data_IF_401688631615
#
_entry.id   IF_401688631615
#
_cell.length_a   1.000
_cell.length_b   1.000
_cell.length_c   1.000
_cell.angle_alpha   90.00
_cell.angle_beta   90.00
_cell.angle_gamma   90.00
#
_symmetry.space_group_name_H-M   'P 1'
#
loop_
_entity.id
_entity.type
_entity.pdbx_description
1 polymer ?
#
# COMPACT_ATOMS: atom_id res chain seq x y z
N UNK A 1 -9.82 -20.13 34.58
CA UNK A 1 -9.21 -20.43 33.58
C UNK A 1 -9.72 -19.70 32.71
N UNK A 2 -8.69 -18.41 31.94
CA UNK A 2 -8.55 -17.14 31.58
C UNK A 2 -8.91 -17.58 29.71
N UNK A 3 -9.33 -17.22 28.84
CA UNK A 3 -9.87 -16.65 27.63
C UNK A 3 -7.99 -16.71 26.92
N UNK A 4 -7.73 -15.88 27.35
CA UNK A 4 -6.63 -15.19 27.50
C UNK A 4 -5.34 -16.36 27.29
N UNK A 5 -5.35 -17.02 28.63
CA UNK A 5 -4.47 -18.23 28.34
C UNK A 5 -4.89 -19.26 27.24
N UNK A 6 -5.60 -19.72 26.58
CA UNK A 6 -6.23 -20.38 25.48
C UNK A 6 -5.74 -19.76 24.13
N UNK A 7 -6.19 -18.61 23.82
CA UNK A 7 -5.60 -17.44 22.55
C UNK A 7 -4.22 -17.94 22.67
N UNK A 8 -3.70 -17.68 24.06
CA UNK A 8 -1.28 -17.48 23.74
C UNK A 8 -0.87 -19.06 23.60
N UNK A 9 -1.94 -20.08 24.47
CA UNK A 9 -1.52 -21.36 23.97
C UNK A 9 -1.64 -21.45 22.24
N UNK A 10 -2.53 -21.06 21.43
CA UNK A 10 -3.06 -21.36 20.25
C UNK A 10 -1.93 -20.66 19.17
N UNK A 11 -1.56 -19.74 19.62
CA UNK A 11 -0.61 -19.12 18.70
C UNK A 11 1.07 -19.42 19.01
N UNK A 12 1.21 -20.45 19.70
CA UNK A 12 2.23 -21.23 20.17
C UNK A 12 2.78 -22.04 19.03
N UNK A 13 1.48 -22.78 18.57
CA UNK A 13 1.12 -23.68 17.63
C UNK A 13 1.69 -23.79 16.12
N UNK A 14 1.09 -22.08 16.03
CA UNK A 14 1.15 -21.78 14.34
C UNK A 14 2.63 -22.26 13.96
N UNK A 15 2.75 -21.99 12.23
CA UNK A 15 4.28 -22.45 11.68
C UNK A 15 4.82 -21.68 11.59
N UNK A 16 5.82 -21.21 12.40
CA UNK A 16 6.88 -19.67 12.55
C UNK A 16 7.83 -20.26 11.61
N UNK A 17 8.13 -21.24 11.57
CA UNK A 17 9.44 -21.60 10.38
C UNK A 17 9.11 -22.44 9.13
N UNK A 18 9.65 -22.58 8.32
CA UNK A 18 9.74 -23.11 6.47
C UNK A 18 9.32 -24.45 6.58
N UNK A 19 10.41 -25.19 7.37
CA UNK A 19 10.24 -26.68 7.32
C UNK A 19 8.79 -26.94 8.57
N UNK A 20 8.36 -26.47 9.58
CA UNK A 20 7.16 -26.74 9.66
C UNK A 20 6.24 -26.30 9.07
N UNK A 21 6.23 -24.83 8.19
CA UNK A 21 5.08 -25.21 7.81
C UNK A 21 4.55 -25.73 6.24
N UNK A 22 6.37 -26.55 6.00
CA UNK A 22 5.94 -27.59 5.19
C UNK A 22 5.27 -29.09 5.52
N UNK A 23 5.70 -29.27 6.39
CA UNK A 23 5.18 -30.20 7.33
C UNK A 23 3.77 -30.32 7.35
N UNK A 24 3.20 -29.13 7.80
CA UNK A 24 2.32 -29.44 7.90
C UNK A 24 1.29 -29.07 6.93
N UNK A 25 1.60 -28.59 5.90
CA UNK A 25 1.02 -28.50 4.35
C UNK A 25 1.14 -29.85 3.85
N UNK A 26 1.95 -30.70 4.24
CA UNK A 26 2.03 -32.22 3.74
C UNK A 26 1.10 -33.13 4.41
N UNK A 27 0.81 -32.81 5.49
CA UNK A 27 -0.16 -33.20 6.18
C UNK A 27 -1.67 -33.14 6.05
N UNK A 28 -1.64 -31.78 5.61
CA UNK A 28 -3.44 -31.29 5.05
C UNK A 28 -3.77 -32.03 3.74
N UNK A 29 -2.59 -32.14 2.85
CA UNK A 29 -2.84 -32.56 1.60
C UNK A 29 -3.00 -31.35 0.81
N UNK A 30 -3.02 -31.32 -0.45
CA UNK A 30 -3.10 -30.61 -1.65
C UNK A 30 -4.23 -29.80 -1.65
N UNK A 31 -4.36 -28.55 -1.03
CA UNK A 31 -5.27 -27.79 -1.20
C UNK A 31 -5.24 -26.62 -1.68
N UNK A 32 -6.62 -25.56 -1.67
CA UNK A 32 -6.16 -24.38 -2.19
C UNK A 32 -5.76 -22.90 -0.88
N UNK A 33 -5.48 -21.64 -1.19
CA UNK A 33 -4.62 -21.02 -0.29
C UNK A 33 -5.86 -20.97 1.02
N UNK A 34 -6.97 -20.35 0.82
CA UNK A 34 -8.19 -20.71 1.83
C UNK A 34 -8.02 -21.67 2.60
N UNK A 35 -8.10 -22.90 2.15
CA UNK A 35 -7.76 -24.18 2.27
C UNK A 35 -6.99 -24.81 3.39
N UNK A 36 -5.39 -24.18 3.24
CA UNK A 36 -4.61 -23.94 4.18
C UNK A 36 -4.23 -22.97 5.36
N UNK A 37 -4.89 -21.83 4.63
CA UNK A 37 -5.12 -20.67 5.73
C UNK A 37 -6.01 -21.07 6.94
N UNK A 38 -7.42 -21.88 6.71
CA UNK A 38 -8.42 -22.60 7.61
C UNK A 38 -7.69 -23.91 8.19
N UNK A 39 -7.08 -24.39 7.22
CA UNK A 39 -6.41 -25.90 7.89
C UNK A 39 -5.44 -25.84 9.29
N UNK A 40 -4.73 -24.49 9.06
CA UNK A 40 -3.36 -24.22 9.87
C UNK A 40 -4.10 -23.12 11.06
N UNK A 41 -5.33 -22.21 10.59
CA UNK A 41 -5.70 -21.26 12.02
C UNK A 41 -4.93 -20.30 11.50
N UNK A 42 -4.48 -19.85 10.68
CA UNK A 42 -2.98 -18.76 9.98
C UNK A 42 -4.12 -17.61 9.24
N UNK A 43 -3.64 -16.17 9.87
CA UNK A 43 -4.09 -14.91 8.95
C UNK A 43 -3.16 -15.13 7.92
N UNK A 44 -3.40 -14.59 6.75
CA UNK A 44 -3.15 -14.27 5.58
C UNK A 44 -1.49 -13.87 5.68
N UNK A 45 -1.47 -12.63 6.20
CA UNK A 45 -0.63 -11.84 6.82
C UNK A 45 0.84 -12.85 7.70
N UNK A 46 0.21 -14.04 8.58
CA UNK A 46 1.42 -14.51 9.11
C UNK A 46 1.64 -15.45 8.23
N UNK A 47 0.90 -16.11 7.37
CA UNK A 47 1.31 -17.22 6.53
C UNK A 47 2.46 -16.59 5.39
N UNK A 48 2.41 -15.44 5.01
CA UNK A 48 3.13 -14.79 3.88
C UNK A 48 4.53 -14.65 4.78
N UNK A 49 4.34 -14.46 5.80
CA UNK A 49 5.53 -14.12 6.53
C UNK A 49 6.78 -15.21 6.47
N UNK A 50 6.03 -16.36 6.72
CA UNK A 50 6.64 -17.78 6.43
C UNK A 50 6.54 -18.08 4.95
N UNK A 51 5.55 -18.18 4.79
CA UNK A 51 5.40 -18.88 3.54
C UNK A 51 6.34 -18.01 2.08
N UNK A 52 6.47 -16.97 2.18
CA UNK A 52 6.86 -15.74 1.03
C UNK A 52 6.05 -16.19 -0.21
N UNK A 53 5.29 -17.00 -0.94
CA UNK A 53 4.58 -17.51 -1.50
C UNK A 53 4.03 -18.66 -1.57
N UNK A 54 2.89 -18.55 -1.95
CA UNK A 54 1.93 -19.86 -2.02
C UNK A 54 2.25 -20.72 -3.00
N UNK A 55 2.16 -19.92 -4.02
CA UNK A 55 3.09 -21.20 -5.34
C UNK A 55 4.12 -21.42 -5.56
N UNK A 56 5.29 -20.86 -4.92
CA UNK A 56 6.60 -20.98 -4.59
C UNK A 56 6.49 -22.37 -3.42
N UNK A 57 5.57 -22.11 -2.60
CA UNK A 57 5.83 -23.31 -1.59
C UNK A 57 4.88 -24.65 -2.71
N UNK A 58 3.71 -24.65 -2.75
CA UNK A 58 3.12 -25.55 -3.42
C UNK A 58 4.36 -26.44 -4.22
N UNK A 59 5.17 -25.42 -5.39
CA UNK A 59 6.50 -26.35 -6.35
C UNK A 59 7.07 -26.96 -5.11
N UNK A 60 7.52 -26.34 -3.84
CA UNK A 60 8.55 -27.15 -3.02
C UNK A 60 7.82 -28.70 -2.70
N UNK A 61 6.48 -28.14 -2.63
CA UNK A 61 5.71 -29.52 -1.94
C UNK A 61 5.30 -30.50 -3.20
N UNK A 62 6.21 -30.14 -3.78
CA UNK A 62 5.77 -31.29 -5.18
C UNK A 62 4.15 -31.21 -5.69
N UNK A 63 3.07 -30.21 -6.10
CA UNK A 63 1.75 -30.31 -5.88
C UNK A 63 2.16 -29.34 -7.48
N UNK A 64 2.89 -28.60 -8.20
CA UNK A 64 2.93 -28.29 -9.36
C UNK A 64 4.23 -28.94 -10.27
N UNK A 65 4.47 -28.51 -11.56
CA UNK A 65 4.96 -29.11 -12.55
C UNK A 65 6.31 -28.74 -12.06
N UNK A 66 7.08 -29.99 -12.52
CA UNK A 66 8.29 -30.13 -11.93
C UNK A 66 9.55 -29.21 -12.61
N UNK A 67 10.24 -28.48 -12.02
CA UNK A 67 11.57 -27.85 -12.53
C UNK A 67 11.23 -26.38 -11.59
N UNK A 68 12.84 -25.44 -11.73
CA UNK A 68 13.05 -24.26 -11.23
C UNK A 68 11.65 -23.35 -11.12
N UNK A 69 11.19 -22.34 -10.08
CA UNK A 69 10.39 -21.26 -10.38
C UNK A 69 11.27 -20.43 -11.15
N UNK A 70 10.86 -20.10 -12.46
CA UNK A 70 10.74 -18.43 -13.20
C UNK A 70 11.49 -17.71 -12.30
N UNK A 71 12.13 -16.63 -12.94
CA UNK A 71 12.71 -15.41 -12.56
C UNK A 71 11.14 -14.35 -11.81
N UNK A 72 10.32 -14.86 -12.80
CA UNK A 72 8.71 -14.06 -12.42
C UNK A 72 8.07 -14.29 -11.74
N UNK A 73 7.98 -15.84 -11.41
CA UNK A 73 7.52 -17.00 -10.30
C UNK A 73 7.90 -16.17 -8.87
N UNK A 74 9.19 -16.28 -8.97
CA UNK A 74 9.70 -15.56 -7.61
C UNK A 74 9.91 -14.00 -7.69
N UNK A 75 9.56 -13.22 -8.55
CA UNK A 75 9.19 -11.55 -8.75
C UNK A 75 7.92 -11.53 -7.99
N UNK A 76 7.00 -12.37 -8.35
CA UNK A 76 5.18 -12.11 -7.98
C UNK A 76 5.12 -12.48 -7.25
N UNK A 77 5.80 -13.67 -6.86
CA UNK A 77 5.67 -14.39 -5.15
C UNK A 77 5.82 -13.34 -3.95
N UNK A 78 7.15 -12.82 -4.23
CA UNK A 78 7.67 -11.46 -3.64
C UNK A 78 6.78 -10.24 -3.61
N UNK A 79 5.97 -10.24 -4.69
CA UNK A 79 5.02 -9.01 -5.08
C UNK A 79 3.61 -9.04 -4.14
N UNK A 80 3.02 -10.62 -4.37
CA UNK A 80 2.32 -10.72 -3.73
C UNK A 80 1.95 -11.05 -2.18
N UNK A 81 3.36 -11.34 -1.31
CA UNK A 81 3.61 -11.59 -0.32
C UNK A 81 3.66 -10.32 0.87
N UNK A 82 4.46 -9.21 -0.03
CA UNK A 82 4.77 -7.91 0.51
C UNK A 82 4.33 -7.00 0.10
N UNK A 83 3.56 -7.09 -1.32
CA UNK A 83 2.92 -5.64 -1.92
C UNK A 83 1.16 -5.23 -2.09
N UNK A 84 0.80 -6.54 -1.29
CA UNK A 84 -0.57 -6.81 -1.60
C UNK A 84 -1.89 -6.72 -0.13
N UNK A 85 -0.90 -7.16 0.91
CA UNK A 85 -1.44 -7.52 2.27
C UNK A 85 -2.09 -6.52 2.94
N UNK A 86 -1.92 -5.35 2.53
CA UNK A 86 -2.38 -4.14 3.00
C UNK A 86 -3.68 -3.36 1.76
N UNK A 87 -3.80 -3.79 1.19
CA UNK A 87 -5.00 -3.79 0.80
C UNK A 87 -6.49 -4.12 1.35
N UNK A 88 -6.98 -2.95 1.77
CA UNK A 88 -7.98 -2.73 2.46
C UNK A 88 -9.07 -2.23 1.54
N UNK A 89 -8.88 -2.02 0.46
CA UNK A 89 -9.86 -1.66 -0.84
C UNK A 89 -11.02 -2.80 -1.48
N UNK A 90 -12.19 -2.85 -0.42
CA UNK A 90 -12.73 -3.66 -1.24
C UNK A 90 -13.63 -4.26 -2.69
N UNK A 91 -13.56 -2.23 -2.97
CA UNK A 91 -13.99 -2.06 -4.36
C UNK A 91 -13.05 -2.72 -5.08
N UNK A 92 -11.95 -2.03 -4.96
CA UNK A 92 -10.54 -2.85 -5.61
C UNK A 92 -10.32 -4.20 -5.76
N UNK A 93 -10.36 -4.74 -4.47
CA UNK A 93 -10.35 -6.42 -4.08
C UNK A 93 -11.00 -7.01 -5.47
N UNK A 94 -12.45 -6.38 -5.34
CA UNK A 94 -13.49 -7.53 -5.81
C UNK A 94 -13.36 -7.15 -7.63
N UNK A 95 -13.07 -5.83 -8.00
CA UNK A 95 -12.88 -5.83 -9.61
C UNK A 95 -11.48 -6.53 -9.99
N UNK A 96 -10.27 -6.00 -9.20
CA UNK A 96 -9.07 -7.60 -9.73
C UNK A 96 -9.62 -8.72 -9.92
N UNK A 97 -10.31 -9.20 -8.52
CA UNK A 97 -10.50 -10.71 -8.47
C UNK A 97 -11.62 -11.28 -9.57
N UNK A 98 -12.20 -10.32 -10.40
CA UNK A 98 -13.11 -10.38 -11.55
C UNK A 98 -12.29 -10.32 -12.88
N UNK A 99 -11.07 -9.43 -12.72
CA UNK A 99 -10.27 -9.05 -14.28
C UNK A 99 -9.47 -10.38 -14.06
N UNK A 100 -8.94 -10.58 -12.99
CA UNK A 100 -7.57 -11.77 -12.84
C UNK A 100 -8.80 -13.23 -13.53
N UNK A 101 -9.48 -13.32 -13.40
CA UNK A 101 -10.43 -14.64 -13.75
C UNK A 101 -10.63 -14.56 -15.26
N UNK A 102 -10.48 -13.30 -15.86
CA UNK A 102 -10.54 -13.64 -17.38
C UNK A 102 -9.78 -14.88 -18.22
N UNK A 103 -10.16 -14.98 -19.32
CA UNK A 103 -8.76 -16.17 -19.62
C UNK A 103 -7.96 -15.73 -20.40
N UNK A 104 -7.75 -14.51 -20.73
CA UNK A 104 -6.60 -13.59 -21.64
C UNK A 104 -6.25 -12.68 -21.25
N UNK A 105 -5.32 -12.11 -21.13
CA UNK A 105 -4.74 -10.93 -20.90
C UNK A 105 -5.24 -9.82 -21.03
N UNK A 106 -5.74 -8.70 -20.52
CA UNK A 106 -6.62 -7.57 -20.80
C UNK A 106 -5.36 -7.01 -21.94
N UNK A 107 -6.05 -6.14 -23.01
CA UNK A 107 -5.12 -5.39 -23.84
C UNK A 107 -5.26 -4.11 -23.37
N UNK A 108 -3.97 -3.60 -22.91
CA UNK A 108 -4.26 -1.95 -22.26
C UNK A 108 -4.71 -0.92 -23.79
N UNK A 109 -4.70 -1.30 -24.82
CA UNK A 109 -4.79 -0.65 -25.84
C UNK A 109 -6.07 -0.40 -25.98
N UNK A 110 -6.93 0.81 -25.28
CA UNK A 110 -8.55 1.28 -25.31
C UNK A 110 -9.03 0.93 -23.49
N UNK A 111 -8.04 1.15 -22.48
CA UNK A 111 -7.99 1.38 -21.38
C UNK A 111 -8.80 2.83 -21.43
N UNK A 112 -9.70 3.06 -20.07
CA UNK A 112 -9.57 4.54 -20.24
C UNK A 112 -8.42 4.64 -18.56
N UNK A 113 -8.50 5.64 -18.54
CA UNK A 113 -7.55 6.33 -17.68
C UNK A 113 -7.84 5.50 -15.65
N UNK A 114 -8.64 5.71 -15.63
CA UNK A 114 -9.34 4.67 -14.35
C UNK A 114 -8.47 3.19 -14.25
N UNK A 115 -8.93 2.68 -15.46
CA UNK A 115 -8.67 1.24 -15.69
C UNK A 115 -7.36 1.07 -15.82
N UNK A 116 -6.48 2.01 -17.26
CA UNK A 116 -5.41 2.02 -16.71
C UNK A 116 -4.36 2.09 -15.17
N UNK A 117 -4.92 3.39 -14.65
CA UNK A 117 -4.24 3.24 -13.41
C UNK A 117 -4.56 2.17 -12.17
N UNK A 118 -5.32 1.68 -12.51
CA UNK A 118 -6.32 0.95 -11.31
C UNK A 118 -4.59 -0.59 -12.12
N UNK A 119 -4.72 -0.77 -13.23
CA UNK A 119 -3.61 -1.84 -13.67
C UNK A 119 -2.42 -1.77 -12.98
N UNK A 120 -1.72 -0.32 -13.57
CA UNK A 120 -0.51 0.59 -13.22
C UNK A 120 -0.13 0.17 -11.32
N UNK A 121 -1.12 0.32 -10.56
CA UNK A 121 -0.94 -0.01 -9.17
C UNK A 121 -0.57 -1.62 -9.02
N UNK A 122 -1.69 -2.29 -9.46
CA UNK A 122 -1.25 -3.67 -9.38
C UNK A 122 -0.19 -4.24 -9.73
N UNK A 123 0.03 -3.89 -10.71
CA UNK A 123 1.60 -4.67 -11.31
C UNK A 123 2.85 -3.57 -10.86
N UNK A 124 2.64 -2.39 -10.21
CA UNK A 124 3.39 -2.38 -9.23
C UNK A 124 4.05 -2.64 -7.84
N UNK A 125 2.78 -3.19 -7.53
CA UNK A 125 3.21 -4.09 -6.08
C UNK A 125 3.53 -5.39 -6.64
N UNK A 126 3.69 -6.28 -8.07
CA UNK A 126 3.48 -7.42 -8.35
C UNK A 126 5.26 -7.13 -9.24
N UNK A 127 5.45 -6.14 -9.86
CA UNK A 127 6.68 -6.36 -10.41
C UNK A 127 7.24 -5.05 -9.33
N UNK A 128 7.15 -4.47 -9.10
CA UNK A 128 7.60 -2.99 -8.43
C UNK A 128 7.91 -2.13 -9.71
N UNK A 129 8.75 -1.07 -9.03
CA UNK A 129 9.22 0.13 -9.50
C UNK A 129 10.71 0.22 -10.15
N UNK A 130 11.13 0.86 -10.52
CA UNK A 130 11.97 1.45 -10.79
C UNK A 130 12.97 0.68 -11.59
N UNK A 131 14.13 0.50 -11.36
CA UNK A 131 14.89 -0.75 -11.99
C UNK A 131 14.27 -2.34 -12.15
N UNK A 132 13.14 -2.34 -11.54
CA UNK A 132 11.98 -3.57 -11.79
C UNK A 132 10.89 -3.12 -12.48
N UNK A 133 10.78 -2.01 -12.96
CA UNK A 133 9.57 -1.69 -13.28
C UNK A 133 9.48 -2.73 -14.99
N UNK A 134 7.98 -3.06 -14.97
CA UNK A 134 7.31 -3.60 -16.48
C UNK A 134 6.17 -2.63 -17.00
N UNK A 135 6.35 -2.52 -18.72
CA UNK A 135 5.40 -1.84 -19.13
C UNK A 135 4.13 -2.74 -18.96
N UNK A 136 3.53 -1.75 -19.26
CA UNK A 136 1.74 -2.33 -18.39
C UNK A 136 1.32 -3.42 -19.74
N UNK A 137 1.90 -3.92 -20.75
CA UNK A 137 1.00 -4.42 -21.82
C UNK A 137 2.03 -5.92 -21.40
N UNK A 138 3.37 -5.58 -21.37
CA UNK A 138 4.36 -7.02 -21.13
C UNK A 138 3.89 -7.50 -19.25
N UNK A 139 3.79 -6.72 -18.71
CA UNK A 139 3.77 -7.25 -17.44
C UNK A 139 1.89 -8.21 -17.03
N UNK A 140 0.89 -7.38 -17.78
CA UNK A 140 -0.49 -8.13 -18.13
C UNK A 140 -0.02 -9.79 -18.91
N UNK A 141 0.87 -9.40 -20.08
CA UNK A 141 1.23 -10.82 -20.45
C UNK A 141 1.85 -11.47 -19.42
N UNK A 142 2.77 -11.90 -19.06
CA UNK A 142 3.93 -12.22 -17.71
C UNK A 142 2.82 -12.98 -16.83
N UNK A 143 1.79 -11.85 -15.99
CA UNK A 143 1.01 -12.30 -15.06
C UNK A 143 -0.53 -13.54 -15.55
N UNK A 144 -0.37 -13.41 -17.01
CA UNK A 144 -1.05 -14.41 -17.50
C UNK A 144 -0.41 -15.85 -18.20
N UNK A 145 0.88 -15.70 -18.40
CA UNK A 145 1.69 -16.89 -18.22
C UNK A 145 1.88 -17.30 -17.09
N UNK A 146 2.21 -16.51 -15.94
CA UNK A 146 1.94 -17.01 -14.62
C UNK A 146 0.61 -17.78 -13.88
N UNK A 147 0.15 -18.33 -14.57
CA UNK A 147 -1.29 -18.91 -14.24
C UNK A 147 -1.40 -19.58 -12.98
N UNK A 148 -0.19 -20.01 -12.04
CA UNK A 148 -0.28 -20.44 -10.57
C UNK A 148 -0.46 -19.20 -9.73
N UNK A 149 0.63 -18.04 -10.11
CA UNK A 149 0.74 -16.76 -9.16
C UNK A 149 -0.68 -15.82 -9.53
N UNK A 150 -1.36 -16.13 -10.71
CA UNK A 150 -2.78 -15.35 -10.62
C UNK A 150 -3.73 -16.04 -10.19
N UNK A 151 -3.65 -17.51 -9.90
CA UNK A 151 -4.74 -18.10 -8.98
C UNK A 151 -3.87 -17.70 -7.95
N UNK A 152 -2.88 -17.70 -7.11
CA UNK A 152 -2.41 -17.73 -5.80
C UNK A 152 -2.82 -15.80 -5.58
N UNK A 153 -2.84 -14.76 -6.73
CA UNK A 153 -3.42 -13.03 -6.54
C UNK A 153 -4.67 -13.46 -5.99
N UNK A 154 -5.65 -14.61 -7.20
CA UNK A 154 -7.44 -14.32 -7.06
C UNK A 154 -7.61 -14.81 -5.31
N UNK A 155 -6.79 -16.01 -5.20
CA UNK A 155 -6.96 -16.20 -3.49
C UNK A 155 -6.76 -15.38 -2.42
N UNK A 156 -5.52 -14.82 -2.47
CA UNK A 156 -5.38 -13.59 -1.46
C UNK A 156 -5.95 -12.66 -1.35
N UNK A 157 -6.69 -12.08 -2.55
CA UNK A 157 -7.84 -10.94 -2.72
C UNK A 157 -9.40 -11.15 -2.17
N UNK A 158 -9.56 -12.43 -2.83
CA UNK A 158 -10.77 -12.85 -2.19
C UNK A 158 -10.86 -13.08 -0.78
N UNK A 159 -9.88 -13.09 0.00
CA UNK A 159 -10.02 -13.28 1.30
C UNK A 159 -10.34 -11.97 2.06
N UNK A 160 -10.46 -10.79 1.51
CA UNK A 160 -10.86 -9.25 2.16
C UNK A 160 -12.14 -8.73 1.03
N UNK A 161 -13.31 -9.23 0.76
CA UNK A 161 -14.36 -8.65 -0.11
C UNK A 161 -15.26 -7.78 0.71
N UNK A 162 -16.15 -6.80 0.48
CA UNK A 162 -16.77 -6.35 0.80
C UNK A 162 -17.03 -5.23 -0.32
N UNK A 163 -18.58 -4.54 -0.23
CA UNK A 163 -19.01 -3.80 -1.96
C UNK A 163 -18.72 -2.24 -1.97
N UNK A 164 -19.28 -2.25 -2.89
CA UNK A 164 -17.94 -0.83 -4.09
C UNK A 164 -18.93 0.38 -4.38
N UNK A 165 -17.99 1.02 -4.07
CA UNK A 165 -17.82 2.79 -4.95
C UNK A 165 -17.00 3.07 -6.19
N UNK A 166 -16.83 4.24 -6.91
CA UNK A 166 -16.13 4.66 -7.95
C UNK A 166 -15.04 5.50 -8.61
N UNK A 167 -13.87 5.35 -7.44
CA UNK A 167 -12.56 5.86 -7.54
C UNK A 167 -11.25 5.60 -7.24
N UNK A 168 -10.15 4.60 -7.48
CA UNK A 168 -9.24 4.40 -7.08
C UNK A 168 -8.44 4.28 -6.40
N UNK A 169 -8.37 5.63 -5.47
CA UNK A 169 -8.35 5.66 -3.62
C UNK A 169 -9.68 6.17 -2.93
N UNK A 170 -9.57 5.57 -1.99
CA UNK A 170 -10.35 5.47 -0.75
C UNK A 170 -10.45 6.43 0.03
N UNK A 171 -10.98 7.12 0.71
CA UNK A 171 -10.69 7.87 2.03
C UNK A 171 -10.11 6.98 2.77
N UNK A 172 -9.93 6.86 4.00
CA UNK A 172 -9.36 6.05 4.79
C UNK A 172 -8.35 4.74 4.38
N UNK A 173 -8.54 4.71 3.21
CA UNK A 173 -7.89 3.06 2.65
C UNK A 173 -6.18 3.43 3.08
N UNK A 174 -5.62 2.01 2.69
CA UNK A 174 -4.13 1.77 2.58
C UNK A 174 -3.59 1.79 1.54
N UNK A 175 -2.63 2.66 1.21
CA UNK A 175 -1.37 2.53 -0.35
C UNK A 175 -0.45 2.44 0.14
N UNK A 176 0.76 2.18 -0.30
CA UNK A 176 2.31 2.13 -0.94
C UNK A 176 2.30 3.80 -1.44
N UNK A 177 3.47 4.32 -1.44
CA UNK A 177 3.91 5.53 -1.69
C UNK A 177 3.70 5.09 -3.80
N UNK A 178 3.89 3.79 -4.03
CA UNK A 178 3.83 3.62 -5.15
C UNK A 178 2.65 3.39 -6.03
N UNK A 179 1.67 2.84 -5.19
CA UNK A 179 0.90 2.66 -5.88
C UNK A 179 -0.19 4.35 -6.00
N UNK A 180 -0.18 5.26 -4.85
CA UNK A 180 -0.82 6.51 -5.20
C UNK A 180 0.19 7.15 -5.97
N UNK A 181 1.43 7.09 -6.28
CA UNK A 181 1.83 7.88 -7.88
C UNK A 181 1.48 6.99 -9.10
N UNK A 182 0.87 5.76 -8.63
CA UNK A 182 0.50 4.75 -9.77
C UNK A 182 -0.99 5.91 -10.12
N UNK A 183 -1.94 5.83 -8.99
CA UNK A 183 -3.43 6.21 -9.13
C UNK A 183 -3.16 7.56 -9.73
N UNK A 184 -2.48 9.10 -9.57
CA UNK A 184 -1.78 9.74 -10.26
C UNK A 184 -1.63 9.70 -11.56
N UNK A 185 -1.14 8.63 -11.91
CA UNK A 185 -0.60 8.27 -13.55
C UNK A 185 1.03 8.64 -13.07
N UNK A 186 1.50 9.47 -12.11
CA UNK A 186 2.87 9.71 -12.24
C UNK A 186 4.03 9.25 -11.88
N UNK A 187 3.57 6.97 -12.13
CA UNK A 187 4.24 6.35 -11.93
C UNK A 187 4.13 5.56 -13.45
N UNK A 188 4.71 5.53 -14.95
CA UNK A 188 4.60 5.58 -15.84
C UNK A 188 5.96 4.72 -16.63
N UNK A 189 6.13 4.35 -17.88
CA UNK A 189 7.25 3.93 -18.71
C UNK A 189 7.81 5.14 -18.77
N UNK A 190 7.89 6.17 -18.72
CA UNK A 190 8.50 7.58 -19.11
C UNK A 190 8.81 8.03 -17.65
N UNK A 191 8.32 7.80 -16.50
CA UNK A 191 8.69 7.91 -15.26
C UNK A 191 8.81 6.47 -14.32
N UNK A 192 9.60 5.48 -14.55
CA UNK A 192 8.81 4.23 -13.30
C UNK A 192 9.51 4.36 -12.16
N UNK A 193 10.28 5.61 -11.21
CA UNK A 193 10.49 5.67 -10.09
C UNK A 193 9.67 6.74 -9.32
N UNK A 194 9.17 6.47 -8.25
CA UNK A 194 8.03 6.93 -7.34
C UNK A 194 9.48 8.11 -7.34
N UNK A 195 8.73 9.33 -7.05
CA UNK A 195 9.71 10.21 -6.09
C UNK A 195 9.42 10.33 -4.63
N UNK A 196 10.62 10.75 -4.78
CA UNK A 196 11.65 10.50 -3.22
C UNK A 196 10.99 11.46 -2.40
N UNK A 197 10.92 12.54 -2.92
CA UNK A 197 10.23 13.99 -2.02
C UNK A 197 8.72 13.71 -0.92
N UNK A 198 8.62 14.49 0.28
CA UNK A 198 7.45 14.18 0.93
C UNK A 198 6.51 14.81 -0.02
N UNK A 199 6.44 15.49 -0.94
CA UNK A 199 5.36 15.86 -1.79
C UNK A 199 5.56 15.96 -2.68
N UNK A 200 4.52 15.50 -3.86
CA UNK A 200 4.74 15.19 -5.59
C UNK A 200 3.00 15.86 -5.58
N UNK A 201 3.73 17.15 -6.42
CA UNK A 201 2.60 17.93 -7.36
C UNK A 201 2.25 17.00 -8.56
N UNK A 202 0.95 16.75 -9.01
CA UNK A 202 0.47 16.07 -10.02
C UNK A 202 -0.14 17.40 -11.03
N UNK A 203 0.46 17.71 -12.49
CA UNK A 203 0.26 18.79 -13.20
C UNK A 203 -0.90 18.56 -13.67
N UNK A 204 -1.64 17.25 -14.14
CA UNK A 204 -2.78 16.75 -14.54
C UNK A 204 -3.95 16.77 -13.89
N UNK A 205 -3.90 16.81 -12.77
CA UNK A 205 -5.08 16.95 -12.00
C UNK A 205 -5.22 18.08 -10.64
N UNK A 206 -4.08 19.01 -10.74
CA UNK A 206 -4.11 19.92 -9.94
C UNK A 206 -3.34 19.80 -8.64
N UNK A 207 -2.64 18.69 -8.05
CA UNK A 207 -3.19 18.10 -6.91
C UNK A 207 -1.72 17.67 -6.30
N UNK A 208 -1.24 18.39 -5.22
CA UNK A 208 -0.33 18.52 -3.93
C UNK A 208 -0.79 17.39 -3.29
N UNK A 209 0.14 15.95 -3.42
CA UNK A 209 0.03 14.86 -2.80
C UNK A 209 1.34 15.06 -1.75
N UNK A 210 1.03 15.05 -0.30
CA UNK A 210 1.45 14.83 0.61
C UNK A 210 1.95 13.54 1.19
N UNK A 211 3.19 13.02 1.48
CA UNK A 211 3.29 11.65 2.37
C UNK A 211 4.14 12.15 3.18
N UNK A 212 3.23 12.08 4.56
CA UNK A 212 3.61 12.11 6.03
C UNK A 212 3.51 10.96 6.56
N UNK A 213 5.03 11.04 7.33
CA UNK A 213 5.42 9.97 8.30
C UNK A 213 5.86 10.62 9.61
N UNK A 214 4.70 10.51 10.86
CA UNK A 214 4.72 11.31 11.52
C UNK A 214 5.93 10.48 13.02
N UNK A 215 6.28 9.34 12.77
CA UNK A 215 7.72 9.03 13.47
C UNK A 215 8.73 8.98 12.88
N UNK A 216 9.63 9.88 12.47
CA UNK A 216 10.65 9.99 12.00
C UNK A 216 11.70 9.31 13.04
N UNK A 217 12.12 7.79 12.38
CA UNK A 217 12.94 7.22 13.72
C UNK A 217 14.02 8.18 14.03
N UNK A 218 14.53 7.99 14.97
CA UNK A 218 14.82 8.37 15.88
C UNK A 218 17.21 8.54 15.72
N UNK A 219 17.24 8.25 14.90
CA UNK A 219 18.83 7.97 14.79
C UNK A 219 19.65 9.13 14.14
N UNK A 220 19.07 10.32 13.96
CA UNK A 220 19.58 11.54 13.33
C UNK A 220 19.00 12.30 13.83
N UNK A 221 18.59 12.85 15.38
CA UNK A 221 17.70 14.35 15.76
C UNK A 221 18.04 14.25 17.14
N UNK A 222 18.83 15.89 17.64
CA UNK A 222 18.57 16.16 18.97
C UNK A 222 17.31 16.38 19.49
N UNK A 223 17.52 16.24 20.97
CA UNK A 223 16.18 15.89 21.58
C UNK A 223 15.26 17.51 21.71
N UNK A 224 16.09 18.17 20.92
CA UNK A 224 15.53 19.79 21.23
C UNK A 224 14.63 20.28 19.86
N UNK A 225 14.40 19.20 19.08
CA UNK A 225 13.19 19.50 17.77
C UNK A 225 12.96 18.65 17.76
N UNK A 226 11.97 18.08 18.00
CA UNK A 226 11.20 17.25 18.24
C UNK A 226 9.21 18.16 18.12
N UNK A 227 8.81 18.21 17.14
CA UNK A 227 7.45 18.26 16.41
C UNK A 227 7.51 18.60 14.97
N UNK A 228 6.87 18.00 14.20
CA UNK A 228 6.82 18.47 12.47
C UNK A 228 5.47 18.32 11.89
N UNK A 229 5.03 16.83 12.50
CA UNK A 229 3.53 16.91 11.79
C UNK A 229 2.54 15.87 12.51
N UNK A 230 1.35 16.37 13.13
CA UNK A 230 0.25 15.95 13.66
C UNK A 230 -0.79 16.23 13.61
N UNK A 231 -2.21 15.30 13.63
CA UNK A 231 -2.97 16.01 14.21
C UNK A 231 -3.46 16.98 15.14
N UNK A 232 -3.86 17.95 14.91
CA UNK A 232 -4.22 18.89 15.86
C UNK A 232 -6.02 18.51 16.51
N UNK A 233 -6.81 17.91 15.55
CA UNK A 233 -8.13 17.67 15.86
C UNK A 233 -8.68 16.39 15.05
N UNK A 234 -10.03 16.12 14.90
CA UNK A 234 -10.37 15.04 13.63
C UNK A 234 -10.51 15.50 12.41
N UNK A 235 -10.55 17.05 12.29
CA UNK A 235 -10.53 18.00 11.45
C UNK A 235 -9.02 19.27 11.14
N UNK A 236 -8.04 18.83 12.13
CA UNK A 236 -7.04 19.42 11.69
C UNK A 236 -5.75 18.88 11.88
N UNK A 237 -4.63 19.41 10.76
CA UNK A 237 -3.81 18.39 10.91
C UNK A 237 -2.32 19.68 10.45
N UNK A 238 -1.74 19.19 11.63
CA UNK A 238 -0.70 20.17 11.61
C UNK A 238 0.85 19.79 10.32
N UNK A 239 1.22 20.06 9.45
CA UNK A 239 2.49 19.76 8.60
C UNK A 239 3.74 21.10 8.70
N UNK A 240 4.79 20.47 8.59
CA UNK A 240 5.94 21.21 8.33
C UNK A 240 6.28 20.90 6.81
N UNK A 241 6.58 22.28 6.18
CA UNK A 241 6.93 21.74 4.47
C UNK A 241 8.98 21.93 5.04
N UNK A 242 8.80 21.13 3.36
CA UNK A 242 10.76 21.22 3.31
C UNK A 242 11.48 22.04 3.40
N UNK A 243 12.06 22.22 3.96
CA UNK A 243 13.31 22.96 4.37
C UNK A 243 13.25 24.01 3.10
N UNK A 244 13.47 24.21 1.63
CA UNK A 244 13.37 24.80 0.46
C UNK A 244 11.92 25.63 0.14
N UNK A 245 11.17 24.71 0.46
CA UNK A 245 9.61 25.79 0.31
C UNK A 245 9.78 27.00 1.45
N UNK A 246 9.24 28.10 0.52
CA UNK A 246 8.87 29.26 1.44
C UNK A 246 8.22 30.13 1.04
N UNK A 247 7.14 30.79 1.91
CA UNK A 247 5.88 31.72 1.97
C UNK A 247 6.37 32.06 0.19
N UNK A 248 7.05 33.18 -0.16
CA UNK A 248 7.06 33.96 -1.51
C UNK A 248 7.19 32.47 -2.73
N UNK A 249 8.06 31.23 -2.56
CA UNK A 249 8.17 30.75 -3.41
C UNK A 249 6.76 29.61 -4.08
N UNK A 250 7.06 29.83 -5.44
CA UNK A 250 5.64 29.06 -6.48
C UNK A 250 4.91 28.02 -5.64
N UNK A 251 5.92 26.90 -5.28
CA UNK A 251 5.25 26.06 -4.12
C UNK A 251 4.53 26.76 -3.10
N UNK A 252 4.75 27.65 -2.18
CA UNK A 252 4.11 27.84 -1.20
C UNK A 252 3.93 28.98 -1.45
N UNK A 253 3.19 29.65 -2.55
CA UNK A 253 2.10 30.23 -2.98
C UNK A 253 0.95 29.69 -3.52
N UNK A 254 1.15 27.94 -3.98
CA UNK A 254 0.34 27.67 -4.60
C UNK A 254 -0.52 26.70 -3.50
N UNK A 255 0.31 26.20 -2.17
CA UNK A 255 -0.43 25.93 -0.98
C UNK A 255 -1.19 26.64 -0.05
N UNK A 256 -0.90 28.37 -0.47
CA UNK A 256 -1.59 29.47 0.39
C UNK A 256 -3.25 29.52 -0.46
N UNK A 257 -2.75 29.62 -1.92
CA UNK A 257 -3.78 30.49 -2.92
C UNK A 257 -4.62 29.04 -3.29
N UNK A 258 -3.89 27.41 -2.88
CA UNK A 258 -4.73 26.45 -3.71
C UNK A 258 -5.92 26.57 -4.10
N UNK A 259 -7.23 26.91 -3.57
CA UNK A 259 -8.25 27.19 -3.52
C UNK A 259 -8.71 27.97 -4.55
N UNK A 260 -8.63 29.13 -4.58
CA UNK A 260 -8.28 30.69 -5.88
C UNK A 260 -7.34 30.22 -7.09
N UNK A 261 -6.34 29.51 -6.77
CA UNK A 261 -5.45 28.45 -7.92
C UNK A 261 -5.99 27.10 -8.55
N UNK A 262 -7.18 26.71 -7.72
CA UNK A 262 -7.88 25.12 -8.67
C UNK A 262 -7.33 23.95 -8.25
N UNK A 263 -5.97 24.11 -7.42
CA UNK A 263 -5.47 23.35 -6.88
C UNK A 263 -5.75 22.46 -5.49
N UNK A 264 -5.47 21.38 -5.15
CA UNK A 264 -6.18 20.54 -4.37
C UNK A 264 -4.86 19.69 -3.12
N UNK A 265 -5.12 19.50 -2.63
CA UNK A 265 -3.93 19.40 -1.32
C UNK A 265 -4.56 17.70 -1.04
N UNK A 266 -3.80 16.87 -1.25
CA UNK A 266 -4.11 15.42 -0.46
C UNK A 266 -3.32 14.49 0.69
N UNK A 267 -3.89 14.06 2.03
CA UNK A 267 -2.79 14.09 2.84
C UNK A 267 -2.86 12.26 2.41
N UNK A 268 -1.65 12.06 2.90
CA UNK A 268 -0.88 10.49 2.97
C UNK A 268 -0.24 10.49 4.41
N UNK A 269 -1.41 9.84 5.41
CA UNK A 269 -0.11 9.40 6.53
C UNK A 269 -0.15 8.24 7.08
N UNK A 270 1.44 8.20 7.62
CA UNK A 270 1.92 6.46 8.50
C UNK A 270 2.46 7.50 9.65
N UNK A 271 1.92 6.00 10.76
CA UNK A 271 2.97 6.36 11.95
C UNK A 271 4.43 5.85 11.51
N UNK A 272 5.00 5.22 11.34
CA UNK A 272 6.53 5.27 10.82
C UNK A 272 6.71 4.50 9.56
N UNK A 273 8.02 4.74 9.14
CA UNK A 273 8.28 4.27 7.96
C UNK A 273 8.28 2.36 7.96
N UNK A 274 8.88 1.86 8.87
CA UNK A 274 8.51 0.67 8.98
C UNK A 274 8.15 -0.07 10.07
N UNK A 275 7.65 -1.39 10.16
CA UNK A 275 7.29 -2.03 11.64
C UNK A 275 8.02 -3.39 11.05
N UNK A 276 8.52 -4.38 12.25
CA UNK A 276 8.57 -5.27 11.58
C UNK A 276 9.54 -5.75 10.26
N UNK A 277 10.26 -4.68 9.98
CA UNK A 277 11.29 -4.79 8.41
C UNK A 277 10.06 -4.73 7.52
N UNK A 278 9.46 -4.57 7.48
CA UNK A 278 8.04 -3.80 6.73
C UNK A 278 8.03 -2.94 6.09
N UNK A 279 7.93 -1.93 5.06
CA UNK A 279 7.49 -0.71 5.12
C UNK A 279 5.74 -0.53 5.39
N UNK A 280 5.16 0.73 6.34
CA UNK A 280 4.30 0.71 6.46
C UNK A 280 3.40 1.78 5.57
N UNK A 281 2.14 1.06 5.16
CA UNK A 281 1.30 1.93 4.05
C UNK A 281 1.25 3.40 4.36
N UNK A 282 0.68 4.20 4.10
CA UNK A 282 -0.09 5.39 4.52
C UNK A 282 -1.68 5.21 4.07
N UNK A 283 -2.08 5.81 4.63
CA UNK A 283 -3.66 6.35 5.05
C UNK A 283 -3.77 7.64 4.68
N UNK A 284 -4.91 7.61 3.32
CA UNK A 284 -5.45 8.36 2.87
C UNK A 284 -6.60 9.53 3.75
N UNK A 285 -5.97 10.43 4.44
CA UNK A 285 -7.09 11.41 5.32
C UNK A 285 -7.99 12.11 4.39
N UNK A 286 -7.59 12.10 3.09
CA UNK A 286 -8.41 13.37 2.21
C UNK A 286 -7.70 14.42 1.88
N UNK A 287 -8.67 15.27 1.32
CA UNK A 287 -8.40 16.47 0.66
C UNK A 287 -8.65 17.44 1.78
N UNK A 288 -7.70 18.30 1.79
CA UNK A 288 -7.22 19.80 2.73
C UNK A 288 -7.15 21.04 2.58
N UNK A 289 -7.70 22.01 3.00
CA UNK A 289 -8.03 23.49 3.04
C UNK A 289 -6.74 23.74 3.99
N UNK A 290 -6.30 24.92 3.32
CA UNK A 290 -5.01 25.85 4.00
C UNK A 290 -5.76 26.52 4.82
N UNK A 291 -5.49 26.37 6.09
CA UNK A 291 -6.22 27.70 7.47
C UNK A 291 -4.91 28.78 7.71
N UNK A 292 -3.57 28.06 8.26
CA UNK A 292 -3.01 29.42 8.47
C UNK A 292 -1.21 28.63 8.35
N UNK A 293 -0.03 29.59 8.64
CA UNK A 293 0.94 28.77 8.58
C UNK A 293 1.89 30.00 9.38
N UNK A 294 2.99 29.04 10.27
CA UNK A 294 3.75 30.06 11.33
C UNK A 294 4.77 29.27 10.68
N UNK A 295 5.97 30.55 10.46
CA UNK A 295 7.16 30.29 9.93
C UNK A 295 7.33 30.13 8.68
N UNK A 296 8.79 30.95 8.09
CA UNK A 296 8.96 31.18 6.76
C UNK A 296 9.54 29.53 6.26
N UNK A 297 10.70 28.97 7.27
CA UNK A 297 11.39 27.81 6.77
C UNK A 297 11.89 26.68 7.74
N UNK A 298 11.51 25.81 8.03
CA UNK A 298 9.73 25.19 7.36
C UNK A 298 8.44 26.30 7.23
N UNK A 299 7.91 26.42 6.74
CA UNK A 299 5.99 26.28 6.84
C UNK A 299 5.74 25.80 7.58
N UNK A 300 5.15 26.02 9.32
CA UNK A 300 4.54 25.37 9.55
C UNK A 300 2.76 25.46 8.96
N UNK A 301 2.57 24.58 7.98
CA UNK A 301 1.14 24.83 7.99
C UNK A 301 -0.42 24.40 8.61
N UNK A 302 -0.89 24.64 9.18
CA UNK A 302 -2.24 24.23 9.60
C UNK A 302 -3.27 24.00 8.26
N UNK A 303 -3.82 22.83 8.22
CA UNK A 303 -5.25 21.82 6.93
C UNK A 303 -6.10 21.47 7.79
N UNK A 304 -7.43 22.24 7.22
CA UNK A 304 -8.48 21.57 7.51
C UNK A 304 -9.02 20.64 6.53
N UNK A 305 -8.72 19.62 7.54
CA UNK A 305 -9.08 17.91 6.33
C UNK A 305 -11.07 18.15 5.82
N UNK A 306 -11.41 18.25 4.98
CA UNK A 306 -12.81 18.44 4.23
C UNK A 306 -13.53 16.91 4.80
N UNK A 307 -12.70 15.72 5.83
CA UNK A 307 -13.13 14.71 6.38
C UNK A 307 -12.89 14.52 7.70
N UNK A 308 -13.46 13.49 8.49
CA UNK A 308 -12.61 13.37 9.55
C UNK A 308 -11.84 12.37 9.77
N UNK A 309 -10.62 12.44 10.59
CA UNK A 309 -9.86 11.46 11.15
C UNK A 309 -10.83 10.07 11.36
N UNK A 310 -11.06 9.12 11.40
CA UNK A 310 -11.28 8.22 12.18
C UNK A 310 -11.09 8.56 13.57
N UNK A 311 -11.65 7.88 14.62
CA UNK A 311 -11.40 7.83 15.81
C UNK A 311 -10.59 7.21 16.56
N UNK A 312 -10.47 6.22 16.01
CA UNK A 312 -9.44 4.89 16.23
C UNK A 312 -8.01 5.25 15.90
N UNK A 313 -7.77 6.37 15.02
CA UNK A 313 -6.52 6.62 14.85
C UNK A 313 -6.16 7.96 15.76
N UNK A 314 -6.84 8.97 16.11
CA UNK A 314 -6.73 9.94 16.41
C UNK A 314 -5.64 9.75 18.03
N UNK A 315 -5.67 8.70 18.68
CA UNK A 315 -4.11 8.28 19.46
C UNK A 315 -2.86 8.21 19.17
N UNK A 316 -3.03 7.87 17.93
CA UNK A 316 -1.86 7.44 17.00
C UNK A 316 -1.02 8.53 16.47
N UNK A 317 -2.23 9.24 15.92
CA UNK A 317 -2.13 10.66 14.90
C UNK A 317 -1.89 12.10 15.72
N UNK A 318 -2.32 11.93 16.86
CA UNK A 318 -1.99 12.82 17.47
C UNK A 318 -0.82 13.05 18.40
N UNK A 319 -1.10 14.41 19.10
CA UNK A 319 0.53 14.15 19.96
C UNK A 319 -0.04 13.11 21.31
N UNK A 320 1.07 12.26 21.54
CA UNK A 320 0.91 11.24 21.87
C UNK A 320 1.80 12.42 23.42
N UNK A 321 0.75 13.01 24.56
CA UNK A 321 0.47 13.95 25.69
C UNK A 321 1.62 12.86 26.90
#
# INVERSE_FOLDING_TARGET
MSSEGVLANLHESLPSRRPQLVAECRSLGRCSLAGVLEGLGMELGEFYRVAKSWALLQRELGWLALGEASADEQRLGRGIAGGLLHLDDPERLCWLADQLQLPMAPDPVGFDSATERSWRMLMVQLWGSGRHHVPLAEALVRLWVAAHLRAELVGALDWGRAEPPPIPLKLHGRYSRSEVFAAFGLLNEARPFPGREGVGFDEATQCDVFFITLNKSERLFSPTTRYNDYAISPWEFHWESQSLTREASATGQRYIHHRERGSKVLLFVREENKRGGVSMPFHCLGFADYLSHEGERPMAIRWRLQQPIPAAWLPVMGLAV
#
